data_IF_003881301975
#
_entry.id   IF_003881301975
#
_cell.length_a   1.000
_cell.length_b   1.000
_cell.length_c   1.000
_cell.angle_alpha   90.00
_cell.angle_beta   90.00
_cell.angle_gamma   90.00
#
_symmetry.space_group_name_H-M   'P 1'
#
loop_
_entity.id
_entity.type
_entity.pdbx_description
1 polymer ?
#
# COMPACT_ATOMS: atom_id res chain seq x y z
N UNK A 1 5.56 28.61 -34.48
CA UNK A 1 4.53 28.88 -33.12
C UNK A 1 4.24 27.34 -32.90
N UNK A 2 3.95 26.82 -32.07
CA UNK A 2 3.06 25.01 -31.63
C UNK A 2 2.71 26.03 -30.26
N UNK A 3 1.41 25.36 -30.50
CA UNK A 3 0.43 25.42 -29.03
C UNK A 3 0.33 24.39 -28.51
N UNK A 4 -0.12 24.57 -26.96
CA UNK A 4 -0.03 23.61 -26.09
C UNK A 4 -1.24 22.42 -26.49
N UNK A 5 -0.84 21.80 -26.56
CA UNK A 5 -1.65 20.14 -26.85
C UNK A 5 -3.28 20.48 -25.59
N UNK A 6 -3.02 20.96 -24.41
CA UNK A 6 -3.94 20.78 -23.41
C UNK A 6 -4.73 22.07 -23.25
N UNK A 7 -3.93 23.08 -23.56
CA UNK A 7 -5.22 24.25 -23.52
C UNK A 7 -4.89 25.22 -24.51
N UNK A 8 -4.00 24.62 -25.93
CA UNK A 8 -4.31 25.25 -26.35
C UNK A 8 -3.48 27.08 -26.83
N UNK A 9 -2.85 27.45 -25.40
CA UNK A 9 -1.70 28.79 -25.91
C UNK A 9 -0.91 28.46 -26.32
N UNK A 10 -0.15 29.97 -26.87
CA UNK A 10 1.16 29.61 -27.60
C UNK A 10 1.97 29.03 -26.57
N UNK A 11 3.28 28.35 -27.15
CA UNK A 11 4.59 27.54 -26.26
C UNK A 11 5.55 28.21 -27.03
N UNK A 12 6.32 29.02 -26.14
CA UNK A 12 7.83 29.52 -26.46
C UNK A 12 8.79 28.67 -26.96
N UNK A 13 9.29 28.70 -28.04
CA UNK A 13 9.88 27.11 -28.64
C UNK A 13 11.39 27.97 -28.62
N UNK A 14 12.43 27.22 -27.06
CA UNK A 14 13.64 27.32 -26.74
C UNK A 14 14.67 26.73 -28.20
N UNK A 15 15.87 27.61 -28.75
CA UNK A 15 16.79 27.09 -29.58
C UNK A 15 17.42 26.61 -29.13
N UNK A 16 17.36 25.31 -28.65
CA UNK A 16 18.73 24.36 -28.01
C UNK A 16 18.90 23.45 -29.23
N UNK A 17 20.16 23.67 -29.47
CA UNK A 17 20.48 22.56 -31.10
C UNK A 17 19.95 21.18 -30.42
N UNK A 18 19.40 20.51 -30.91
CA UNK A 18 19.08 19.14 -30.95
C UNK A 18 17.60 19.14 -29.75
N UNK A 19 17.19 20.18 -29.20
CA UNK A 19 15.91 19.37 -28.37
C UNK A 19 14.93 19.22 -28.85
N UNK A 20 13.61 18.72 -28.31
CA UNK A 20 12.23 18.20 -28.93
C UNK A 20 12.04 19.81 -28.59
N UNK A 21 10.76 19.41 -29.59
CA UNK A 21 9.72 21.02 -29.65
C UNK A 21 8.89 20.43 -27.96
N UNK A 22 8.88 22.06 -27.11
CA UNK A 22 7.51 21.64 -26.66
C UNK A 22 6.58 22.11 -26.45
N UNK A 23 5.92 20.51 -25.95
CA UNK A 23 4.50 20.69 -26.58
C UNK A 23 3.44 20.77 -25.72
N UNK A 24 4.25 21.68 -24.49
CA UNK A 24 2.75 21.78 -23.40
C UNK A 24 3.81 23.41 -23.00
N UNK A 25 2.37 24.38 -22.67
CA UNK A 25 2.97 25.54 -21.91
C UNK A 25 3.57 25.74 -20.62
N UNK A 26 3.31 24.19 -19.48
CA UNK A 26 3.70 23.98 -18.29
C UNK A 26 3.43 22.41 -17.86
N UNK A 27 4.19 22.11 -16.28
CA UNK A 27 3.72 20.92 -16.67
C UNK A 27 2.81 20.18 -15.99
N UNK A 28 1.72 20.70 -15.55
CA UNK A 28 -0.04 21.04 -15.53
C UNK A 28 -0.51 20.62 -16.46
N UNK A 29 -0.28 21.60 -17.65
CA UNK A 29 -0.79 21.28 -19.06
C UNK A 29 -0.59 19.90 -19.04
N UNK A 30 0.93 18.91 -19.29
CA UNK A 30 1.47 18.03 -19.71
C UNK A 30 0.41 16.85 -18.86
N UNK A 31 0.57 17.31 -17.45
CA UNK A 31 -0.62 15.90 -16.38
C UNK A 31 -1.39 15.49 -17.24
N UNK A 32 -1.97 16.88 -17.21
CA UNK A 32 -3.54 17.09 -17.72
C UNK A 32 -3.91 16.20 -19.13
N UNK A 33 -2.92 16.41 -19.74
CA UNK A 33 -3.20 15.94 -21.50
C UNK A 33 -2.77 14.68 -21.07
N UNK A 34 -2.03 14.29 -20.38
CA UNK A 34 -1.39 12.69 -20.24
C UNK A 34 -2.33 12.01 -19.33
N UNK A 35 -3.02 12.54 -18.38
CA UNK A 35 -4.14 12.07 -17.82
C UNK A 35 -5.68 11.52 -18.72
N UNK A 36 -5.60 12.36 -19.72
CA UNK A 36 -6.61 12.23 -20.39
C UNK A 36 -6.77 11.24 -21.80
N UNK A 37 -5.45 11.48 -22.21
CA UNK A 37 -5.30 10.44 -23.15
C UNK A 37 -3.90 9.64 -23.23
N UNK A 38 -3.19 9.18 -22.65
CA UNK A 38 -2.07 8.50 -22.02
C UNK A 38 -3.26 6.86 -21.42
N UNK A 39 -3.13 5.84 -22.43
CA UNK A 39 -3.93 4.65 -22.22
C UNK A 39 -3.18 3.86 -20.98
N UNK A 40 -1.88 4.34 -20.28
CA UNK A 40 -1.32 3.48 -19.51
C UNK A 40 -1.70 4.57 -18.10
N UNK A 41 -2.01 5.61 -18.09
CA UNK A 41 -2.63 6.30 -17.41
C UNK A 41 -4.08 6.47 -17.02
N UNK A 42 -4.97 6.12 -18.24
CA UNK A 42 -6.32 6.04 -18.16
C UNK A 42 -6.55 4.50 -17.58
N UNK A 43 -5.73 3.34 -18.10
CA UNK A 43 -5.68 2.16 -17.15
C UNK A 43 -5.45 2.12 -15.91
N UNK A 44 -5.01 3.32 -14.70
CA UNK A 44 -4.22 3.02 -13.77
C UNK A 44 -5.66 2.88 -12.87
N UNK A 45 -5.48 1.18 -12.12
CA UNK A 45 -6.69 1.05 -11.08
C UNK A 45 -7.47 2.06 -10.42
N UNK A 46 -8.51 2.06 -10.74
CA UNK A 46 -8.97 2.97 -9.84
C UNK A 46 -8.98 2.26 -8.17
N UNK A 47 -9.00 3.63 -7.44
CA UNK A 47 -9.35 3.18 -5.73
C UNK A 47 -10.02 2.22 -5.11
N UNK A 48 -11.28 1.75 -6.28
CA UNK A 48 -11.76 0.69 -5.51
C UNK A 48 -11.12 -0.74 -6.41
N UNK A 49 -10.84 -0.59 -7.52
CA UNK A 49 -10.04 -1.83 -7.82
C UNK A 49 -8.80 -2.20 -6.87
N UNK A 50 -8.41 -1.11 -6.67
CA UNK A 50 -6.80 -1.47 -5.31
C UNK A 50 -7.44 -1.73 -4.13
N UNK A 51 -8.71 -1.49 -3.40
CA UNK A 51 -9.07 -1.98 -2.57
C UNK A 51 -9.71 -3.24 -2.39
N UNK A 52 -10.13 -3.67 -3.45
CA UNK A 52 -10.60 -5.11 -4.06
C UNK A 52 -9.66 -6.23 -3.85
N UNK A 53 -8.40 -5.71 -4.55
CA UNK A 53 -7.16 -6.22 -5.00
C UNK A 53 -6.67 -6.51 -3.03
N UNK A 54 -6.40 -5.51 -2.29
CA UNK A 54 -6.12 -5.29 -1.14
C UNK A 54 -6.63 -6.36 0.19
N UNK A 55 -8.15 -6.36 -0.33
CA UNK A 55 -8.88 -7.28 0.44
C UNK A 55 -8.69 -8.86 -0.05
N UNK A 56 -8.69 -8.58 -1.12
CA UNK A 56 -8.21 -10.06 -1.94
C UNK A 56 -7.06 -10.83 -1.38
N UNK A 57 -6.02 -10.07 -1.55
CA UNK A 57 -5.11 -10.59 -1.06
C UNK A 57 -4.91 -10.78 0.01
N UNK A 58 -5.15 -9.52 1.28
CA UNK A 58 -5.33 -10.40 2.45
C UNK A 58 -5.66 -11.51 3.22
N UNK A 59 -7.25 -11.35 2.59
CA UNK A 59 -8.07 -12.74 2.59
C UNK A 59 -7.10 -13.79 2.33
N UNK A 60 -6.73 -14.11 0.87
CA UNK A 60 -5.71 -15.24 0.51
C UNK A 60 -4.66 -15.36 1.69
N UNK A 61 -3.94 -14.38 2.45
CA UNK A 61 -3.16 -14.52 3.74
C UNK A 61 -3.24 -14.65 4.70
N UNK A 62 -4.72 -14.29 4.47
CA UNK A 62 -5.16 -14.98 6.09
C UNK A 62 -5.77 -16.25 6.11
N UNK A 63 -6.31 -17.05 4.76
CA UNK A 63 -6.80 -18.20 5.12
C UNK A 63 -5.08 -19.12 4.79
N UNK A 64 -4.16 -18.62 4.30
CA UNK A 64 -3.06 -18.85 4.39
C UNK A 64 -2.25 -19.48 5.81
N UNK A 65 -2.70 -18.67 6.96
CA UNK A 65 -1.89 -18.80 7.75
C UNK A 65 -2.94 -19.02 8.76
N UNK A 66 -4.12 -19.76 8.27
CA UNK A 66 -5.30 -20.62 9.14
C UNK A 66 -6.53 -20.20 9.37
N UNK A 67 -6.83 -18.46 9.17
CA UNK A 67 -7.76 -17.86 9.55
C UNK A 67 -8.25 -17.59 10.57
N UNK A 68 -7.52 -18.15 11.73
CA UNK A 68 -7.58 -17.55 13.09
C UNK A 68 -6.61 -16.86 13.60
N UNK A 69 -7.05 -16.28 15.07
CA UNK A 69 -5.88 -16.11 15.86
C UNK A 69 -5.17 -16.60 16.79
N UNK A 70 -3.95 -17.13 16.53
CA UNK A 70 -3.35 -18.43 17.51
C UNK A 70 -3.40 -18.50 18.42
N UNK A 71 -3.46 -17.52 19.37
CA UNK A 71 -3.44 -17.01 20.80
C UNK A 71 -4.85 -17.41 21.18
N UNK A 72 -6.29 -17.12 21.02
CA UNK A 72 -7.05 -16.91 21.20
C UNK A 72 -8.39 -17.15 20.42
N UNK A 73 -8.18 -17.92 18.99
CA UNK A 73 -9.23 -18.25 18.54
C UNK A 73 -9.92 -17.23 17.16
N UNK A 74 -9.38 -15.73 17.62
CA UNK A 74 -10.76 -14.87 17.02
C UNK A 74 -10.37 -15.52 15.48
N UNK A 75 -11.86 -14.95 14.72
CA UNK A 75 -11.70 -15.82 13.00
C UNK A 75 -12.10 -14.60 11.97
N UNK A 76 -12.93 -13.38 13.11
CA UNK A 76 -13.18 -12.12 12.42
C UNK A 76 -12.16 -11.36 11.01
N UNK A 77 -12.06 -11.35 10.19
CA UNK A 77 -10.98 -10.53 8.92
C UNK A 77 -10.45 -9.27 9.70
N UNK A 78 -11.54 -8.53 9.94
CA UNK A 78 -11.31 -6.95 10.13
C UNK A 78 -10.13 -7.18 11.57
N UNK A 79 -10.09 -8.18 12.37
CA UNK A 79 -9.63 -8.20 14.10
C UNK A 79 -8.74 -9.00 13.54
N UNK A 80 -8.05 -9.29 12.56
CA UNK A 80 -6.61 -10.07 11.98
C UNK A 80 -5.75 -9.56 11.81
N UNK A 81 -4.32 -9.18 12.09
CA UNK A 81 -3.39 -8.58 12.21
C UNK A 81 -2.15 -10.17 11.87
N UNK A 82 -0.98 -9.41 10.80
CA UNK A 82 0.20 -10.01 11.33
C UNK A 82 1.45 -9.68 12.07
N UNK A 83 1.82 -10.65 12.72
CA UNK A 83 2.72 -10.09 13.82
C UNK A 83 4.11 -11.10 13.38
N UNK A 84 5.00 -10.26 13.30
CA UNK A 84 6.41 -10.65 12.65
C UNK A 84 7.05 -11.26 14.40
N UNK A 85 7.26 -12.76 13.96
CA UNK A 85 8.22 -13.33 15.00
C UNK A 85 9.61 -12.25 15.40
N UNK A 86 9.99 -12.11 14.50
CA UNK A 86 11.48 -11.36 14.88
C UNK A 86 11.02 -9.88 13.93
N UNK A 87 11.18 -8.99 14.48
CA UNK A 87 11.48 -7.67 14.04
C UNK A 87 12.50 -7.08 13.25
N UNK A 88 13.51 -7.86 13.54
CA UNK A 88 14.40 -7.91 12.73
C UNK A 88 14.68 -8.29 11.18
N UNK A 89 13.80 -9.20 11.01
CA UNK A 89 13.62 -9.73 9.60
C UNK A 89 12.51 -9.39 8.62
N UNK A 90 12.41 -8.32 9.13
CA UNK A 90 11.16 -7.46 8.46
C UNK A 90 11.51 -6.79 7.23
N UNK A 91 10.96 -7.17 5.89
CA UNK A 91 11.03 -6.88 4.72
C UNK A 91 10.16 -5.89 4.23
N UNK A 92 8.75 -6.04 4.67
CA UNK A 92 7.70 -5.45 4.49
C UNK A 92 6.50 -5.16 5.54
N UNK A 93 6.08 -4.21 5.16
CA UNK A 93 4.99 -4.03 6.20
C UNK A 93 3.65 -4.24 5.28
N UNK A 94 2.89 -5.14 6.01
CA UNK A 94 1.85 -5.93 5.68
C UNK A 94 0.53 -5.05 6.13
N UNK A 95 0.80 -4.00 5.16
CA UNK A 95 -0.48 -2.73 5.06
C UNK A 95 -1.73 -3.46 4.11
N UNK A 96 -2.62 -2.68 3.44
CA UNK A 96 -3.24 -2.84 2.63
C UNK A 96 -2.79 -2.34 1.42
N UNK A 97 -1.68 -1.21 1.64
CA UNK A 97 -0.89 -0.35 0.44
C UNK A 97 -0.17 -1.65 -0.52
N UNK A 98 0.84 -2.69 0.84
CA UNK A 98 1.35 -4.12 0.23
C UNK A 98 0.77 -4.88 -0.40
N UNK A 99 -0.84 -5.25 0.24
CA UNK A 99 -1.84 -5.96 -0.22
C UNK A 99 -2.32 -5.65 -1.79
N UNK A 100 -2.46 -4.03 -2.15
CA UNK A 100 -2.30 -3.79 -2.86
C UNK A 100 -1.48 -3.69 -4.30
N UNK A 101 -0.65 -3.81 -4.30
CA UNK A 101 0.57 -3.51 -5.03
C UNK A 101 1.36 -4.56 -5.70
N UNK A 102 1.65 -5.50 -4.32
CA UNK A 102 2.64 -6.56 -4.01
C UNK A 102 2.13 -7.76 -5.03
N UNK A 103 2.60 -8.17 -5.35
CA UNK A 103 3.07 -9.44 -5.73
C UNK A 103 2.57 -10.88 -4.90
N UNK A 104 1.85 -11.65 -5.08
CA UNK A 104 1.67 -12.76 -4.43
C UNK A 104 2.86 -13.45 -3.42
N UNK A 105 3.75 -14.18 -4.18
CA UNK A 105 4.60 -14.38 -4.05
C UNK A 105 6.00 -13.68 -2.50
N UNK A 106 5.95 -12.34 -2.94
CA UNK A 106 6.20 -11.35 -1.95
C UNK A 106 5.89 -11.41 -0.96
N UNK A 107 4.13 -11.07 -0.72
CA UNK A 107 3.41 -11.06 0.31
C UNK A 107 3.53 -12.36 1.06
N UNK A 108 3.42 -13.22 0.52
CA UNK A 108 3.82 -15.00 1.40
C UNK A 108 5.29 -14.56 1.68
N UNK A 109 6.24 -14.49 1.15
CA UNK A 109 7.59 -14.26 1.78
C UNK A 109 7.02 -13.58 3.12
N UNK A 110 6.79 -12.62 3.29
CA UNK A 110 6.89 -12.15 4.60
C UNK A 110 5.79 -12.59 5.46
N UNK A 111 4.26 -12.88 4.90
CA UNK A 111 3.33 -13.63 5.55
C UNK A 111 4.08 -14.74 6.74
N UNK A 112 5.27 -15.59 5.64
CA UNK A 112 5.75 -16.66 5.84
C UNK A 112 6.16 -16.74 7.42
N UNK A 113 7.38 -15.10 7.58
CA UNK A 113 7.64 -14.30 9.12
C UNK A 113 6.88 -14.58 9.96
N UNK A 114 5.46 -14.33 10.02
CA UNK A 114 4.67 -13.60 10.94
C UNK A 114 3.69 -15.06 11.39
N UNK A 115 3.64 -14.66 12.76
CA UNK A 115 2.10 -15.56 12.93
C UNK A 115 0.86 -14.27 12.97
N UNK A 116 -0.60 -15.11 12.43
CA UNK A 116 -1.54 -14.65 12.88
C UNK A 116 -2.63 -14.07 14.16
N UNK A 117 -2.52 -13.07 14.75
CA UNK A 117 -3.12 -12.79 16.04
C UNK A 117 -4.17 -11.50 15.48
N UNK A 118 -5.05 -11.38 16.50
CA UNK A 118 -6.24 -10.54 16.61
C UNK A 118 -5.38 -9.22 16.92
N UNK A 119 -5.81 -8.32 17.12
CA UNK A 119 -5.62 -6.99 17.22
C UNK A 119 -5.48 -6.72 19.18
N UNK A 120 -6.42 -7.16 19.73
CA UNK A 120 -6.15 -7.69 20.92
C UNK A 120 -4.98 -8.32 22.03
N UNK A 121 -4.69 -9.55 21.07
CA UNK A 121 -3.68 -10.30 21.50
C UNK A 121 -2.36 -9.47 20.88
N UNK A 122 -2.08 -9.21 20.10
CA UNK A 122 -0.98 -8.31 19.84
C UNK A 122 -0.64 -7.32 20.43
N UNK A 123 -1.79 -6.47 21.02
CA UNK A 123 -1.45 -5.02 21.56
C UNK A 123 -1.28 -5.78 23.13
N UNK A 124 -1.58 -6.92 23.52
CA UNK A 124 -1.36 -7.64 24.72
C UNK A 124 -0.07 -8.10 25.18
N UNK A 125 0.45 -8.38 23.97
CA UNK A 125 1.96 -9.13 23.23
C UNK A 125 2.87 -8.37 23.62
N UNK A 126 2.73 -6.95 22.98
CA UNK A 126 3.43 -5.88 22.70
C UNK A 126 3.69 -5.04 24.15
N UNK A 127 2.48 -5.10 25.01
CA UNK A 127 2.03 -4.05 25.73
C UNK A 127 1.22 -4.50 27.33
N UNK A 128 1.71 -5.94 27.42
CA UNK A 128 0.84 -6.93 28.47
C UNK A 128 1.96 -6.44 29.57
N UNK A 129 3.48 -6.50 29.75
CA UNK A 129 4.11 -6.20 30.54
C UNK A 129 4.14 -5.22 31.22
N UNK A 130 4.15 -4.05 30.20
CA UNK A 130 4.03 -2.54 31.03
C UNK A 130 2.89 -1.72 31.58
N UNK A 131 1.70 -2.51 31.34
CA UNK A 131 0.78 -2.43 32.12
C UNK A 131 0.43 -2.89 33.37
N UNK A 132 1.25 -4.13 33.45
CA UNK A 132 1.55 -5.13 34.39
C UNK A 132 2.33 -4.61 35.50
N UNK A 133 3.91 -4.18 35.00
CA UNK A 133 4.23 -3.20 35.86
C UNK A 133 3.63 -1.93 36.61
N UNK A 134 3.14 -1.18 35.72
CA UNK A 134 2.18 -0.18 35.88
C UNK A 134 1.10 -0.45 37.15
N UNK A 135 0.54 -1.15 36.87
CA UNK A 135 -0.40 -1.68 37.50
C UNK A 135 -0.07 -1.86 39.59
N UNK A 136 1.75 -2.44 39.41
CA UNK A 136 1.81 -2.84 40.46
C UNK A 136 2.50 -1.20 41.62
N UNK A 137 2.49 -0.51 40.76
CA UNK A 137 2.70 1.13 41.27
C UNK A 137 1.99 1.69 41.61
N UNK A 138 0.59 1.08 41.94
CA UNK A 138 -0.31 2.07 42.28
C UNK A 138 -0.91 1.24 43.31
N UNK A 139 -0.41 0.28 43.92
CA UNK A 139 -0.99 -0.53 45.31
C UNK A 139 0.09 0.27 46.69
#
# INVERSE_FOLDING_TARGET
MINCKSCNKEVPQHQRKGGRAKLYCNETCRQKWRYRNDPCVMNRNTYTEQKERAYSNKWKALQYKGGKCRQCGEDRPATLCFHHRDPSQKELKLDGRSFANRKWETIKEEVDKCDLLCHNCHNIFHYGGSWGEFLQTLV
#
